data_IF_209580398234
#
_entry.id   IF_209580398234
#
_cell.length_a   1.000
_cell.length_b   1.000
_cell.length_c   1.000
_cell.angle_alpha   90.00
_cell.angle_beta   90.00
_cell.angle_gamma   90.00
#
_symmetry.space_group_name_H-M   'P 1'
#
loop_
_entity.id
_entity.type
_entity.pdbx_description
1 polymer ?
#
# COMPACT_ATOMS: atom_id res chain seq x y z
N UNK A 1 -3.97 20.57 -9.07
CA UNK A 1 -5.06 19.99 -9.60
C UNK A 1 -6.13 19.57 -8.93
N UNK A 2 -7.43 20.19 -9.33
CA UNK A 2 -8.51 20.43 -8.55
C UNK A 2 -9.23 19.30 -8.95
N UNK A 3 -10.01 18.35 -8.08
CA UNK A 3 -10.83 17.16 -8.31
C UNK A 3 -12.35 17.63 -8.23
N UNK A 4 -13.20 17.99 -9.16
CA UNK A 4 -14.36 17.92 -9.04
C UNK A 4 -14.97 16.88 -9.06
N UNK A 5 -15.93 16.33 -8.00
CA UNK A 5 -16.72 14.92 -7.99
C UNK A 5 -17.72 15.43 -9.03
N UNK A 6 -17.99 14.54 -10.26
CA UNK A 6 -18.84 14.24 -11.21
C UNK A 6 -19.90 13.53 -10.76
N UNK A 7 -20.92 14.45 -10.26
CA UNK A 7 -22.53 13.66 -9.89
C UNK A 7 -23.10 13.22 -11.17
N UNK A 8 -23.44 12.17 -11.34
CA UNK A 8 -23.79 11.03 -12.70
C UNK A 8 -25.28 10.61 -11.99
N UNK A 9 -26.50 11.20 -11.75
CA UNK A 9 -28.01 10.79 -11.39
C UNK A 9 -28.23 9.90 -12.49
N UNK A 10 -29.23 8.69 -12.00
CA UNK A 10 -30.08 7.88 -12.63
C UNK A 10 -29.77 6.48 -12.29
N UNK A 11 -30.49 5.36 -12.51
CA UNK A 11 -32.33 5.86 -11.97
C UNK A 11 -32.60 4.40 -11.07
N UNK A 12 -33.26 4.52 -10.24
CA UNK A 12 -34.02 3.65 -9.00
C UNK A 12 -34.36 2.42 -9.75
N UNK A 13 -33.46 1.16 -8.55
CA UNK A 13 -33.91 -0.13 -8.51
C UNK A 13 -34.40 -0.29 -7.54
N UNK A 14 -35.91 -0.96 -7.47
CA UNK A 14 -36.09 -1.72 -6.20
C UNK A 14 -35.77 -3.02 -6.36
N UNK A 15 -34.97 -3.76 -5.78
CA UNK A 15 -34.80 -5.08 -5.39
C UNK A 15 -35.60 -5.40 -4.45
N UNK A 16 -36.67 -6.01 -4.74
CA UNK A 16 -37.30 -7.22 -3.89
C UNK A 16 -36.57 -8.40 -3.02
N UNK A 17 -36.29 -8.75 -1.76
CA UNK A 17 -35.89 -9.44 -1.42
C UNK A 17 -35.96 -10.97 -1.51
N UNK A 18 -35.36 -11.81 -2.04
CA UNK A 18 -34.85 -13.42 -2.02
C UNK A 18 -34.76 -14.30 -1.19
N UNK A 19 -35.33 -14.57 -0.21
CA UNK A 19 -35.16 -15.82 0.88
C UNK A 19 -34.45 -17.22 0.18
N UNK A 20 -33.14 -17.20 0.62
CA UNK A 20 -31.95 -18.09 0.62
C UNK A 20 -32.38 -18.74 1.73
N UNK A 21 -32.29 -20.12 1.12
CA UNK A 21 -32.36 -21.53 2.03
C UNK A 21 -30.75 -21.85 2.10
N UNK A 22 -30.76 -22.56 3.60
CA UNK A 22 -29.37 -22.99 3.76
C UNK A 22 -29.24 -24.35 2.97
N UNK A 23 -27.87 -24.49 3.17
CA UNK A 23 -27.31 -25.68 2.33
C UNK A 23 -27.41 -27.07 3.11
N UNK A 24 -28.46 -28.09 2.82
CA UNK A 24 -28.65 -29.82 3.06
C UNK A 24 -27.14 -30.03 3.34
N UNK A 25 -27.04 -30.92 4.76
CA UNK A 25 -25.77 -31.54 4.54
C UNK A 25 -26.44 -33.07 4.47
N UNK A 26 -25.20 -33.69 3.73
CA UNK A 26 -26.09 -34.81 3.19
C UNK A 26 -24.19 -35.35 3.55
N UNK A 27 -25.09 -36.57 4.21
CA UNK A 27 -24.00 -37.33 5.31
C UNK A 27 -22.67 -37.98 4.44
N UNK A 28 -21.96 -38.85 5.15
CA UNK A 28 -20.87 -40.05 4.75
C UNK A 28 -21.35 -41.25 3.86
N UNK A 29 -20.23 -41.69 2.86
CA UNK A 29 -20.40 -43.55 3.15
C UNK A 29 -19.03 -43.34 2.45
N UNK A 30 -18.69 -45.12 2.84
CA UNK A 30 -17.61 -45.43 2.93
C UNK A 30 -16.69 -45.62 1.87
N UNK A 31 -15.09 -45.38 1.56
CA UNK A 31 -14.37 -46.00 1.34
C UNK A 31 -13.20 -45.35 1.79
N UNK A 32 -12.80 -46.45 2.97
CA UNK A 32 -10.90 -46.08 3.27
C UNK A 32 -10.08 -45.98 2.41
N UNK A 33 -9.52 -44.96 2.42
CA UNK A 33 -7.80 -44.79 2.10
C UNK A 33 -7.48 -44.06 2.47
N UNK A 34 -6.38 -43.99 4.01
CA UNK A 34 -5.98 -43.16 4.57
C UNK A 34 -4.62 -43.04 4.11
N UNK A 35 -4.13 -41.55 3.76
CA UNK A 35 -2.69 -41.48 2.88
C UNK A 35 -2.57 -39.41 3.87
N UNK A 36 -2.14 -40.14 4.92
CA UNK A 36 -0.89 -39.15 5.71
C UNK A 36 0.28 -39.04 5.03
N UNK A 37 0.41 -37.93 4.41
CA UNK A 37 1.67 -37.04 3.38
C UNK A 37 1.99 -35.94 3.71
N UNK A 38 2.83 -35.78 4.87
CA UNK A 38 3.67 -34.62 5.16
C UNK A 38 4.36 -33.50 4.08
N UNK A 39 3.93 -32.99 3.35
CA UNK A 39 4.75 -32.13 2.77
C UNK A 39 5.85 -31.17 3.76
N UNK A 40 6.87 -31.38 3.93
CA UNK A 40 8.27 -30.67 4.47
C UNK A 40 8.30 -30.09 3.06
N UNK A 41 7.98 -28.59 2.68
CA UNK A 41 8.35 -28.16 1.40
C UNK A 41 10.08 -27.95 1.79
N UNK A 42 11.16 -28.78 1.07
CA UNK A 42 12.31 -28.78 1.44
C UNK A 42 13.18 -27.48 1.29
N UNK A 43 13.53 -26.55 2.12
CA UNK A 43 14.18 -25.02 1.81
C UNK A 43 15.44 -24.29 1.42
N UNK A 44 15.31 -25.65 0.01
CA UNK A 44 16.58 -26.22 -0.73
C UNK A 44 15.79 -25.71 -2.56
N UNK A 45 14.43 -26.22 -2.29
CA UNK A 45 13.58 -26.03 -3.58
C UNK A 45 12.78 -24.38 -3.34
N UNK A 46 13.02 -23.60 -2.20
CA UNK A 46 12.66 -22.51 -2.42
C UNK A 46 13.48 -21.24 -2.69
N UNK A 47 15.03 -22.32 -2.15
CA UNK A 47 15.93 -21.23 -2.85
C UNK A 47 16.23 -20.89 -4.15
N UNK A 48 16.13 -22.27 -5.11
CA UNK A 48 16.35 -22.20 -6.38
C UNK A 48 15.51 -21.36 -6.99
N UNK A 49 13.89 -21.76 -6.61
CA UNK A 49 13.34 -20.91 -7.52
C UNK A 49 13.53 -19.07 -7.64
N UNK A 50 14.20 -18.91 -6.04
CA UNK A 50 14.26 -17.77 -6.10
C UNK A 50 15.29 -17.36 -6.79
N UNK A 51 16.68 -17.61 -6.87
CA UNK A 51 17.56 -17.86 -8.06
C UNK A 51 17.35 -17.27 -9.06
N UNK A 52 16.65 -18.22 -9.95
CA UNK A 52 16.28 -18.06 -10.84
C UNK A 52 15.25 -16.77 -11.91
N UNK A 53 14.17 -16.41 -10.96
CA UNK A 53 13.89 -15.43 -11.69
C UNK A 53 13.99 -13.96 -11.95
N UNK A 54 15.21 -13.98 -10.23
CA UNK A 54 16.36 -12.53 -10.33
C UNK A 54 17.25 -12.57 -11.44
N UNK A 55 17.28 -13.59 -11.82
CA UNK A 55 18.21 -13.71 -13.17
C UNK A 55 17.34 -13.65 -14.25
N UNK A 56 16.28 -14.17 -14.67
CA UNK A 56 15.43 -13.97 -15.88
C UNK A 56 14.88 -12.04 -15.63
N UNK A 57 14.84 -11.33 -14.97
CA UNK A 57 14.37 -9.73 -14.62
C UNK A 57 16.13 -9.19 -14.92
N UNK A 58 16.76 -9.75 -14.72
CA UNK A 58 18.04 -8.83 -15.36
C UNK A 58 18.69 -9.27 -16.68
N UNK A 59 17.68 -10.66 -17.21
CA UNK A 59 18.35 -10.78 -19.08
C UNK A 59 17.30 -9.88 -19.40
N UNK A 60 16.31 -9.39 -19.24
CA UNK A 60 14.87 -8.80 -19.63
C UNK A 60 15.33 -6.97 -19.38
N UNK A 61 16.43 -6.63 -18.10
CA UNK A 61 16.80 -5.39 -17.95
C UNK A 61 18.42 -5.27 -18.64
N UNK A 62 18.92 -6.28 -18.88
CA UNK A 62 20.62 -5.94 -19.91
C UNK A 62 19.85 -5.87 -21.49
N UNK A 63 18.38 -6.19 -21.78
CA UNK A 63 18.13 -6.38 -23.24
C UNK A 63 17.44 -5.03 -23.69
N UNK A 64 16.85 -4.07 -22.59
CA UNK A 64 17.04 -3.13 -22.48
C UNK A 64 17.62 -1.63 -22.55
N UNK A 65 18.51 -1.74 -22.18
CA UNK A 65 20.20 -1.18 -22.41
C UNK A 65 19.65 0.23 -20.80
N UNK A 66 18.69 -0.82 -19.71
CA UNK A 66 18.42 0.41 -18.91
C UNK A 66 19.32 0.18 -17.63
N UNK A 67 20.58 1.10 -17.69
CA UNK A 67 21.50 1.00 -16.18
C UNK A 67 20.80 1.62 -15.29
N UNK A 68 21.37 1.14 -14.51
CA UNK A 68 20.84 0.80 -12.65
C UNK A 68 21.39 2.19 -12.57
N UNK A 69 20.80 3.17 -11.98
CA UNK A 69 21.39 4.55 -11.65
C UNK A 69 21.01 4.49 -10.33
N UNK A 70 22.05 4.52 -9.32
CA UNK A 70 22.25 4.04 -8.05
C UNK A 70 21.79 5.64 -7.26
N UNK A 71 22.32 6.87 -8.31
CA UNK A 71 22.16 8.04 -7.90
C UNK A 71 20.68 8.36 -7.26
N UNK A 72 19.29 8.16 -8.89
CA UNK A 72 18.05 7.82 -8.47
C UNK A 72 17.60 7.15 -7.07
N UNK A 73 18.69 5.79 -6.90
CA UNK A 73 17.84 5.21 -5.63
C UNK A 73 17.96 6.01 -4.47
N UNK A 74 19.75 6.61 -4.33
CA UNK A 74 19.70 7.40 -3.00
C UNK A 74 19.04 8.91 -2.98
N UNK A 75 18.31 9.47 -4.47
CA UNK A 75 17.84 10.79 -4.22
C UNK A 75 16.50 9.82 -3.80
N UNK A 76 15.52 9.15 -4.38
CA UNK A 76 14.48 8.88 -3.64
C UNK A 76 14.19 8.69 -1.85
N UNK A 77 15.74 7.71 -1.34
CA UNK A 77 15.78 7.23 -0.26
C UNK A 77 16.06 9.10 0.81
N UNK A 78 16.80 9.68 0.26
CA UNK A 78 16.81 10.89 0.84
C UNK A 78 15.73 11.80 1.03
N UNK A 79 14.87 11.76 -0.44
CA UNK A 79 13.53 13.09 -0.47
C UNK A 79 12.60 11.82 0.80
N UNK A 80 12.37 10.84 1.03
CA UNK A 80 11.53 9.86 1.77
C UNK A 80 11.85 10.18 2.83
N UNK A 81 13.27 10.54 3.34
CA UNK A 81 13.56 10.87 4.78
C UNK A 81 12.92 12.35 5.07
N UNK A 82 13.52 13.36 4.23
CA UNK A 82 12.84 14.40 4.26
C UNK A 82 11.17 14.31 4.66
N UNK A 83 10.54 13.85 3.51
CA UNK A 83 8.79 13.56 3.50
C UNK A 83 8.53 13.24 4.95
N UNK A 84 9.13 12.40 5.64
CA UNK A 84 9.19 11.88 6.96
C UNK A 84 9.28 12.46 8.19
N UNK A 85 10.31 13.58 7.63
CA UNK A 85 10.74 14.32 8.78
C UNK A 85 9.95 15.44 9.25
N UNK A 86 9.23 16.29 7.61
CA UNK A 86 8.13 16.90 7.35
C UNK A 86 6.66 16.42 8.07
N UNK A 87 6.64 15.31 8.19
CA UNK A 87 5.14 14.31 8.57
C UNK A 87 5.02 14.64 10.32
N UNK A 88 6.67 14.38 10.66
CA UNK A 88 6.99 14.17 12.17
C UNK A 88 6.57 15.42 12.32
N UNK A 89 7.42 16.84 12.13
CA UNK A 89 7.03 18.30 12.61
C UNK A 89 5.50 18.41 12.78
N UNK A 90 5.22 18.23 11.74
CA UNK A 90 3.40 18.84 11.29
C UNK A 90 2.70 17.93 12.49
N UNK A 91 3.18 16.79 12.86
CA UNK A 91 2.12 16.01 14.05
C UNK A 91 2.67 16.62 14.91
N UNK A 92 3.59 16.85 15.27
CA UNK A 92 4.22 17.64 16.67
C UNK A 92 3.31 18.89 17.15
N UNK A 93 3.24 19.76 16.10
CA UNK A 93 2.82 21.12 16.15
C UNK A 93 1.48 21.01 15.96
N UNK A 94 0.64 19.90 15.90
CA UNK A 94 -1.04 20.12 15.87
C UNK A 94 -1.32 19.47 17.02
N UNK A 95 -2.46 20.28 17.95
CA UNK A 95 -2.96 19.99 18.74
C UNK A 95 -4.34 18.91 18.07
N UNK A 96 -4.94 18.40 19.71
CA UNK A 96 -6.55 17.75 18.87
C UNK A 96 -7.27 18.60 18.29
N UNK A 97 -7.44 19.50 18.65
CA UNK A 97 -8.61 20.18 17.41
C UNK A 97 -8.23 20.16 15.98
N UNK A 98 -6.79 20.50 16.33
CA UNK A 98 -5.93 20.62 14.42
C UNK A 98 -6.15 19.29 13.84
N UNK A 99 -6.00 17.97 14.49
CA UNK A 99 -6.10 16.69 13.78
C UNK A 99 -7.57 16.70 13.71
N UNK A 100 -8.52 17.11 14.35
CA UNK A 100 -9.87 16.91 14.48
C UNK A 100 -10.25 17.35 13.42
N UNK A 101 -9.85 18.59 12.44
CA UNK A 101 -10.10 19.32 11.78
C UNK A 101 -10.80 19.01 10.17
N UNK A 102 -11.97 18.97 10.07
CA UNK A 102 -12.77 18.79 8.51
C UNK A 102 -11.91 18.99 7.33
N UNK A 103 -11.66 18.44 6.84
CA UNK A 103 -11.72 18.39 5.01
C UNK A 103 -12.63 18.15 4.21
N UNK A 104 -12.02 18.03 3.16
CA UNK A 104 -13.03 17.83 1.92
C UNK A 104 -13.60 16.40 1.74
N UNK A 105 -14.70 16.11 1.25
CA UNK A 105 -15.16 14.63 0.76
C UNK A 105 -15.93 13.74 2.34
N UNK A 106 -15.79 14.87 3.44
CA UNK A 106 -15.67 13.87 5.02
C UNK A 106 -14.66 13.75 5.95
N UNK A 107 -13.35 14.02 5.15
CA UNK A 107 -12.19 13.38 5.88
C UNK A 107 -11.99 14.78 7.25
N UNK A 108 -11.20 14.07 7.50
CA UNK A 108 -10.22 15.02 8.33
C UNK A 108 -8.99 14.97 8.01
N UNK A 109 -8.08 15.62 8.90
CA UNK A 109 -6.48 15.68 9.57
C UNK A 109 -6.09 14.14 9.74
N UNK A 110 -6.99 13.96 10.71
CA UNK A 110 -6.47 12.40 11.46
C UNK A 110 -6.61 11.13 10.77
N UNK A 111 -8.09 11.49 9.63
CA UNK A 111 -7.98 10.61 8.79
C UNK A 111 -7.38 10.18 7.68
N UNK A 112 -6.47 11.25 7.44
CA UNK A 112 -5.85 11.48 6.47
C UNK A 112 -4.20 10.81 6.65
N UNK A 113 -4.44 10.78 7.88
CA UNK A 113 -2.79 10.28 8.57
C UNK A 113 -2.77 9.17 8.72
N UNK A 114 -4.48 8.39 9.03
CA UNK A 114 -4.09 6.95 9.08
C UNK A 114 -4.46 6.74 7.61
N UNK A 115 -5.13 6.92 6.56
CA UNK A 115 -4.86 6.57 5.15
C UNK A 115 -3.30 6.53 4.67
N UNK A 116 -2.41 7.57 5.40
CA UNK A 116 -0.75 7.66 4.78
C UNK A 116 -0.02 6.30 5.26
N UNK A 117 -0.85 6.26 6.26
CA UNK A 117 -0.31 5.11 7.10
C UNK A 117 -0.53 3.59 6.12
N UNK A 118 -1.78 3.54 6.30
CA UNK A 118 -2.20 2.73 5.15
C UNK A 118 -1.32 2.03 4.11
N UNK A 119 -1.50 3.18 2.92
CA UNK A 119 -0.75 2.71 1.93
C UNK A 119 1.00 2.85 2.11
N UNK A 120 1.84 3.62 3.30
CA UNK A 120 2.72 2.62 3.32
C UNK A 120 3.01 1.42 4.02
N UNK A 121 2.18 1.08 5.04
CA UNK A 121 1.94 0.11 4.98
C UNK A 121 1.99 -1.17 3.99
N UNK A 122 1.31 -0.88 2.68
CA UNK A 122 0.99 -1.80 1.94
C UNK A 122 1.85 -2.09 1.07
N UNK A 123 2.63 -0.65 0.91
CA UNK A 123 4.17 -0.40 0.19
C UNK A 123 5.07 -1.39 0.49
N UNK A 124 4.98 -1.15 1.89
CA UNK A 124 6.17 -2.27 2.46
C UNK A 124 5.60 -4.05 2.62
N UNK A 125 5.01 -3.89 2.69
CA UNK A 125 4.48 -5.62 2.60
C UNK A 125 4.11 -5.99 0.94
N UNK A 126 4.88 -5.07 -0.26
CA UNK A 126 4.77 -5.41 -1.42
C UNK A 126 6.47 -5.25 -1.76
N UNK A 127 6.87 -4.88 -0.79
CA UNK A 127 8.54 -4.89 -1.08
C UNK A 127 8.89 -5.95 -0.33
N UNK A 128 8.25 -6.28 0.63
CA UNK A 128 8.58 -7.37 1.06
C UNK A 128 8.33 -9.21 0.48
N UNK A 129 6.85 -8.75 -0.58
CA UNK A 129 6.87 -9.96 -1.19
C UNK A 129 7.59 -9.66 -2.45
N UNK A 130 8.18 -9.04 -2.70
CA UNK A 130 9.45 -8.62 -3.67
C UNK A 130 10.63 -9.11 -3.83
N UNK A 131 10.85 -9.28 -2.60
CA UNK A 131 12.06 -9.78 -2.08
C UNK A 131 11.99 -11.28 -2.09
N UNK A 132 10.45 -11.92 -1.88
CA UNK A 132 10.33 -13.19 -1.72
C UNK A 132 10.13 -13.75 -2.86
N UNK A 133 10.08 -12.81 -4.07
CA UNK A 133 9.93 -13.24 -5.73
C UNK A 133 8.63 -13.39 -6.01
N UNK A 134 7.82 -13.08 -4.79
CA UNK A 134 6.49 -12.94 -5.18
C UNK A 134 5.75 -11.50 -5.59
N UNK A 135 6.28 -11.80 -6.93
CA UNK A 135 5.68 -10.51 -7.62
C UNK A 135 4.20 -10.53 -7.84
N UNK A 136 3.79 -8.80 -7.48
CA UNK A 136 2.60 -8.68 -7.53
C UNK A 136 2.20 -8.80 -9.09
N UNK A 137 0.79 -9.22 -9.52
CA UNK A 137 0.59 -9.37 -11.01
C UNK A 137 1.04 -7.65 -11.79
N UNK A 138 1.06 -7.52 -12.78
CA UNK A 138 1.23 -6.02 -13.27
C UNK A 138 0.35 -5.35 -13.08
N UNK A 139 -1.05 -5.73 -13.75
CA UNK A 139 -2.31 -5.60 -14.32
C UNK A 139 -3.05 -5.82 -12.87
N UNK A 140 -3.48 -4.69 -12.12
CA UNK A 140 -4.56 -4.56 -11.14
C UNK A 140 -5.49 -4.30 -11.99
N UNK A 141 -6.72 -5.18 -11.32
CA UNK A 141 -8.33 -5.17 -11.77
C UNK A 141 -8.84 -3.66 -11.31
N UNK A 142 -9.34 -3.20 -12.41
CA UNK A 142 -9.95 -1.89 -12.22
C UNK A 142 -10.79 -1.55 -10.71
N UNK A 143 -11.82 -2.98 -10.37
CA UNK A 143 -12.18 -2.56 -8.98
C UNK A 143 -11.29 -2.58 -7.90
N UNK A 144 -9.97 -2.49 -8.03
CA UNK A 144 -8.97 -2.57 -7.12
C UNK A 144 -8.28 -0.85 -6.74
N UNK A 145 -9.15 -0.36 -7.86
CA UNK A 145 -8.27 1.61 -8.04
C UNK A 145 -8.12 2.01 -6.28
N UNK A 146 -7.43 2.73 -5.78
CA UNK A 146 -7.60 3.28 -4.55
C UNK A 146 -8.65 3.67 -4.30
N UNK A 147 -9.41 4.49 -5.03
CA UNK A 147 -10.82 5.19 -4.50
C UNK A 147 -11.77 4.15 -3.73
N UNK A 148 -11.63 3.05 -4.45
CA UNK A 148 -12.78 2.14 -3.73
C UNK A 148 -12.36 1.54 -2.95
N UNK A 149 -10.88 1.65 -1.99
CA UNK A 149 -10.42 1.27 -0.99
C UNK A 149 -10.42 2.44 -0.25
N UNK A 150 -10.00 3.56 -0.57
CA UNK A 150 -10.12 4.65 0.12
C UNK A 150 -11.74 4.81 1.19
N UNK A 151 -12.57 4.68 0.30
CA UNK A 151 -14.26 5.00 0.47
C UNK A 151 -14.27 3.35 1.33
N UNK A 152 -14.43 2.31 1.09
CA UNK A 152 -14.64 1.33 2.08
C UNK A 152 -13.43 1.26 3.51
N UNK A 153 -12.28 2.50 3.41
CA UNK A 153 -11.64 2.49 4.77
C UNK A 153 -12.00 3.60 5.62
N UNK A 154 -12.50 4.58 4.35
CA UNK A 154 -12.64 6.28 5.57
C UNK A 154 -13.33 6.33 6.97
N UNK A 155 -14.36 5.06 7.06
CA UNK A 155 -15.24 4.87 8.35
C UNK A 155 -14.48 4.12 9.35
N UNK A 156 -13.42 3.47 9.32
CA UNK A 156 -12.49 3.23 9.83
C UNK A 156 -11.69 3.85 10.54
N UNK A 157 -11.25 4.72 9.35
CA UNK A 157 -10.13 5.96 9.43
C UNK A 157 -10.78 7.20 10.81
N UNK A 158 -12.46 7.29 10.60
CA UNK A 158 -12.68 8.45 10.97
C UNK A 158 -12.83 7.56 12.53
N UNK A 159 -12.93 6.40 12.84
CA UNK A 159 -13.47 6.08 14.40
C UNK A 159 -12.13 6.05 14.83
N UNK A 160 -10.93 6.16 14.71
CA UNK A 160 -9.63 6.10 15.06
C UNK A 160 -9.35 7.23 15.71
N UNK A 161 -8.79 7.44 17.27
CA UNK A 161 -8.64 8.28 17.76
C UNK A 161 -7.74 9.06 17.25
N UNK A 162 -7.61 10.28 17.34
CA UNK A 162 -6.93 10.94 16.33
C UNK A 162 -5.06 10.53 16.63
N UNK A 163 -4.76 10.85 17.67
CA UNK A 163 -3.64 10.39 17.80
C UNK A 163 -2.95 9.27 17.56
N UNK A 164 -3.67 8.31 17.61
CA UNK A 164 -3.15 6.53 17.47
C UNK A 164 -3.25 6.58 15.43
N UNK A 165 -3.98 7.82 14.80
CA UNK A 165 -3.69 7.60 13.28
C UNK A 165 -2.60 8.20 13.38
N UNK A 166 -2.08 9.50 13.55
CA UNK A 166 -0.70 10.43 13.53
C UNK A 166 0.42 9.65 13.92
N UNK A 167 -0.11 8.83 15.48
CA UNK A 167 1.12 7.95 15.44
C UNK A 167 1.40 6.75 14.35
N UNK A 168 0.05 6.16 13.92
CA UNK A 168 0.25 4.72 13.06
C UNK A 168 1.19 5.56 11.75
N UNK A 169 0.49 6.87 11.20
CA UNK A 169 1.83 7.82 10.23
C UNK A 169 3.07 7.67 9.91
N UNK A 170 3.45 8.28 11.09
CA UNK A 170 4.88 8.37 11.91
C UNK A 170 6.09 6.51 11.74
N UNK A 171 5.26 5.77 12.42
CA UNK A 171 5.32 3.96 12.54
C UNK A 171 5.56 3.53 11.02
N UNK A 172 4.85 4.18 10.27
CA UNK A 172 4.54 3.47 8.53
C UNK A 172 5.20 3.90 7.96
N UNK A 173 5.43 5.42 7.84
CA UNK A 173 6.71 5.95 7.22
C UNK A 173 7.82 5.46 7.30
N UNK A 174 8.25 5.75 8.60
CA UNK A 174 9.24 5.01 9.12
C UNK A 174 9.91 3.58 8.75
N UNK A 175 9.18 2.89 9.42
CA UNK A 175 9.30 1.15 8.39
C UNK A 175 9.58 1.40 6.84
N UNK A 176 8.33 1.75 6.56
CA UNK A 176 9.06 1.76 4.98
C UNK A 176 10.41 2.61 4.26
N UNK A 177 10.64 3.65 5.23
CA UNK A 177 11.84 4.16 5.15
C UNK A 177 12.94 3.17 5.32
N UNK A 178 13.12 2.68 6.53
CA UNK A 178 13.84 1.91 6.42
C UNK A 178 13.72 0.42 5.52
N UNK A 179 13.18 -0.39 5.14
CA UNK A 179 12.67 -1.17 4.25
C UNK A 179 13.54 -0.82 3.09
N UNK A 180 12.68 0.53 2.33
CA UNK A 180 13.38 1.01 0.62
C UNK A 180 15.18 1.52 1.21
N UNK A 181 15.33 1.75 2.48
CA UNK A 181 17.28 1.65 2.67
C UNK A 181 17.66 1.13 2.71
N UNK A 182 17.32 -0.35 3.09
CA UNK A 182 17.98 -1.93 3.51
C UNK A 182 17.66 -2.66 2.03
N UNK A 183 16.99 -2.14 0.94
CA UNK A 183 17.22 -2.91 -0.58
C UNK A 183 18.20 -3.03 -1.25
N UNK A 184 18.26 -4.19 -1.64
CA UNK A 184 19.88 -4.59 -2.37
C UNK A 184 19.40 -3.97 -3.71
N UNK A 185 20.72 -3.49 -4.53
CA UNK A 185 20.28 -2.56 -5.60
C UNK A 185 19.79 -3.37 -6.51
N UNK A 186 19.92 -4.78 -6.69
CA UNK A 186 19.54 -5.83 -7.36
C UNK A 186 18.08 -5.54 -7.74
N UNK A 187 17.34 -5.89 -6.94
CA UNK A 187 15.62 -5.38 -6.32
C UNK A 187 15.04 -4.39 -6.64
N UNK A 188 16.16 -3.11 -6.23
CA UNK A 188 15.98 -1.64 -6.50
C UNK A 188 15.90 -1.78 -7.95
N UNK A 189 16.54 -1.66 -8.79
CA UNK A 189 16.55 -1.91 -10.19
C UNK A 189 15.41 -2.57 -10.73
N UNK A 190 15.10 -3.72 -9.94
CA UNK A 190 14.10 -4.69 -10.78
C UNK A 190 12.95 -4.28 -10.96
N UNK A 191 12.76 -3.06 -9.77
CA UNK A 191 11.89 -2.43 -9.51
C UNK A 191 11.42 -1.52 -10.47
N UNK A 192 12.59 -0.61 -10.75
CA UNK A 192 12.65 0.65 -11.70
C UNK A 192 11.95 0.12 -13.13
N UNK A 193 12.97 -1.26 -13.70
CA UNK A 193 12.94 -1.80 -14.76
C UNK A 193 10.74 -2.08 -14.99
N UNK A 194 10.84 -2.00 -14.46
CA UNK A 194 9.21 -2.84 -13.90
C UNK A 194 8.40 -1.62 -13.86
N UNK A 195 8.81 -0.67 -13.98
CA UNK A 195 7.55 0.44 -14.04
C UNK A 195 7.01 0.73 -12.68
N UNK A 196 7.61 0.24 -11.43
CA UNK A 196 7.28 -0.04 -10.28
C UNK A 196 7.76 1.13 -9.24
N UNK A 197 8.48 2.03 -9.71
CA UNK A 197 9.38 2.90 -9.25
C UNK A 197 8.57 3.44 -7.99
N UNK A 198 7.34 3.60 -7.73
CA UNK A 198 6.56 4.26 -6.77
C UNK A 198 6.57 3.44 -5.59
N UNK A 199 6.91 2.22 -4.86
CA UNK A 199 7.50 1.36 -4.42
C UNK A 199 8.99 1.89 -3.07
N UNK A 200 9.48 2.65 -3.96
CA UNK A 200 10.45 3.54 -3.79
C UNK A 200 10.62 5.10 -3.67
N UNK A 201 9.82 5.60 -4.48
CA UNK A 201 9.63 7.11 -4.32
C UNK A 201 8.40 8.00 -3.29
N UNK A 202 8.36 6.94 -2.11
CA UNK A 202 6.83 7.60 -1.46
C UNK A 202 6.40 8.73 -0.64
N UNK A 203 7.79 9.73 -0.84
CA UNK A 203 7.71 11.02 -0.75
C UNK A 203 6.32 11.67 -1.59
N UNK A 204 6.39 11.63 -2.62
CA UNK A 204 5.54 12.10 -3.45
C UNK A 204 4.25 11.93 -2.84
N UNK A 205 3.87 10.64 -2.47
CA UNK A 205 2.06 10.52 -2.04
C UNK A 205 2.34 11.45 -0.85
N UNK A 206 3.14 11.27 0.18
CA UNK A 206 2.81 11.91 1.55
C UNK A 206 2.74 13.54 1.21
N UNK A 207 3.64 14.13 0.23
CA UNK A 207 4.09 15.07 0.49
C UNK A 207 2.51 15.98 -0.21
N UNK A 208 1.92 15.43 -1.32
CA UNK A 208 0.16 15.64 -2.09
C UNK A 208 -0.58 15.99 -0.19
N UNK A 209 -0.55 15.17 -0.01
CA UNK A 209 -1.15 15.08 1.92
C UNK A 209 -0.82 16.13 2.73
N UNK A 210 0.08 16.08 3.00
CA UNK A 210 1.02 17.36 3.56
C UNK A 210 0.72 18.41 3.39
N UNK A 211 0.53 19.00 2.06
CA UNK A 211 0.50 20.13 1.17
C UNK A 211 -1.18 20.34 1.28
N UNK A 212 -2.11 19.15 1.48
CA UNK A 212 -3.38 19.78 2.05
C UNK A 212 -3.42 19.81 3.80
N UNK A 213 -2.56 18.90 4.43
CA UNK A 213 -2.92 18.93 6.02
C UNK A 213 -2.63 20.51 6.25
N UNK A 214 -1.05 21.10 5.78
CA UNK A 214 -0.66 22.32 6.13
C UNK A 214 -1.48 23.61 5.80
N UNK A 215 -2.00 23.29 4.44
CA UNK A 215 -2.72 24.04 3.86
C UNK A 215 -4.10 24.48 5.06
N UNK A 216 -4.60 23.17 5.29
CA UNK A 216 -5.78 23.61 5.96
C UNK A 216 -5.80 23.92 7.50
N UNK A 217 -4.41 23.93 8.14
CA UNK A 217 -4.39 24.14 10.01
C UNK A 217 -3.54 25.46 9.52
N UNK A 218 -2.95 26.19 8.21
CA UNK A 218 -2.81 26.98 7.96
C UNK A 218 -3.70 28.74 7.32
N UNK A 219 -4.58 28.07 7.79
CA UNK A 219 -5.90 29.26 7.16
C UNK A 219 -6.15 29.44 8.45
N UNK A 220 -5.46 29.72 9.37
CA UNK A 220 -6.34 30.46 10.63
C UNK A 220 -5.68 31.49 10.79
#
# INVERSE_FOLDING_TARGET
MSWTAKTSGSPGFVMTAARIDPPRVLGEDATGTRLDGRRRQSKRAVLRGQLHFTEMAWHHAGARGVRYDSRLVEEHIARNADAHRRLVAVIDAANDPDLERPLEGGWTVAAVLAHLAYWDRRVLLLLERWERGQLPPRDEPEWYADDVVNDALLPEWLALPTRSAARLAIDAAGALNARVQGLDARTAQAIIVRDEAWLLHRYRHRSEYLDEIERALGDQ
#
